data_IF_504269585722
#
_entry.id   IF_504269585722
#
_cell.length_a   1.000
_cell.length_b   1.000
_cell.length_c   1.000
_cell.angle_alpha   90.00
_cell.angle_beta   90.00
_cell.angle_gamma   90.00
#
_symmetry.space_group_name_H-M   'P 1'
#
loop_
_entity.id
_entity.type
_entity.pdbx_description
1 polymer ?
#
# COMPACT_ATOMS: atom_id res chain seq x y z
N UNK A 1 -8.59 -11.74 -8.54
CA UNK A 1 -7.11 -11.46 -8.82
C UNK A 1 -7.16 -10.21 -8.21
N UNK A 2 -5.48 -10.70 -7.26
CA UNK A 2 -4.58 -9.62 -6.86
C UNK A 2 -4.37 -8.49 -7.70
N UNK A 3 -4.20 -7.07 -7.02
CA UNK A 3 -3.80 -5.88 -7.82
C UNK A 3 -4.63 -5.67 -8.99
N UNK A 4 -5.77 -6.16 -9.04
CA UNK A 4 -6.76 -5.32 -9.93
C UNK A 4 -7.38 -3.77 -9.33
N UNK A 5 -7.04 -3.18 -8.33
CA UNK A 5 -7.21 -2.00 -7.77
C UNK A 5 -8.58 -2.73 -6.72
N UNK A 6 -9.39 -3.21 -6.17
CA UNK A 6 -10.03 -3.15 -4.85
C UNK A 6 -10.11 -2.64 -3.59
N UNK A 7 -8.18 -2.61 -3.38
CA UNK A 7 -8.35 -1.70 -2.10
C UNK A 7 -8.09 -0.10 -2.62
N UNK A 8 -7.77 0.03 -4.17
CA UNK A 8 -8.00 1.90 -4.39
C UNK A 8 -9.20 2.48 -4.86
N UNK A 9 -10.43 1.50 -5.09
CA UNK A 9 -11.83 1.68 -5.18
C UNK A 9 -12.49 1.63 -4.04
N UNK A 10 -12.23 1.03 -2.89
CA UNK A 10 -12.26 1.47 -1.55
C UNK A 10 -11.84 2.45 -0.87
N UNK A 11 -10.74 2.76 -1.03
CA UNK A 11 -10.13 4.09 -0.76
C UNK A 11 -10.89 5.31 -1.55
N UNK A 12 -11.29 5.29 -2.80
CA UNK A 12 -12.22 6.35 -3.79
C UNK A 12 -13.23 6.56 -3.08
N UNK A 13 -14.21 5.54 -2.79
CA UNK A 13 -15.31 5.37 -1.94
C UNK A 13 -15.04 5.99 -0.52
N UNK A 14 -14.20 5.90 -0.09
CA UNK A 14 -14.06 6.17 1.46
C UNK A 14 -14.21 7.71 1.10
N UNK A 15 -13.25 8.46 0.23
CA UNK A 15 -13.08 9.51 0.21
C UNK A 15 -14.15 10.37 -0.36
N UNK A 16 -14.81 9.73 -1.27
CA UNK A 16 -16.57 10.34 -2.05
C UNK A 16 -17.12 10.53 -0.90
N UNK A 17 -17.74 9.15 -0.26
CA UNK A 17 -18.38 9.32 0.67
C UNK A 17 -18.19 9.65 1.82
N UNK A 18 -17.02 10.51 2.21
CA UNK A 18 -17.31 11.00 3.31
C UNK A 18 -18.14 12.01 4.20
N UNK A 19 -18.61 12.76 3.75
CA UNK A 19 -19.42 13.89 4.33
C UNK A 19 -21.29 12.67 4.28
N UNK A 20 -20.81 11.68 4.08
CA UNK A 20 -22.06 10.91 3.42
C UNK A 20 -22.14 10.38 5.19
N UNK A 21 -21.04 9.09 5.42
CA UNK A 21 -20.87 9.31 6.73
C UNK A 21 -20.54 9.66 8.01
N UNK A 22 -21.02 9.01 9.12
CA UNK A 22 -20.67 9.38 10.39
C UNK A 22 -19.48 9.38 10.66
N UNK A 23 -19.02 7.96 10.51
CA UNK A 23 -17.77 7.20 10.64
C UNK A 23 -17.07 6.28 9.13
N UNK A 24 -16.18 5.89 8.80
CA UNK A 24 -15.91 5.23 8.18
C UNK A 24 -14.28 4.72 8.92
N UNK A 25 -14.54 3.47 8.67
CA UNK A 25 -13.52 2.53 9.66
C UNK A 25 -12.90 1.22 8.74
N UNK A 26 -11.93 1.48 8.34
CA UNK A 26 -10.91 0.90 7.65
C UNK A 26 -10.67 -0.71 8.71
N UNK A 27 -10.65 -2.11 7.62
CA UNK A 27 -10.12 -3.34 8.82
C UNK A 27 -9.32 -3.88 7.95
N UNK A 28 -8.12 -4.56 7.99
CA UNK A 28 -7.34 -5.24 6.87
C UNK A 28 -7.60 -6.84 7.87
N UNK A 29 -8.57 -7.83 7.01
CA UNK A 29 -8.95 -9.08 7.51
C UNK A 29 -8.27 -10.16 6.34
N UNK A 30 -7.03 -9.75 5.95
CA UNK A 30 -5.66 -11.01 5.75
C UNK A 30 -5.48 -11.36 6.56
N UNK A 31 -5.42 -11.15 7.96
CA UNK A 31 -5.09 -12.50 8.61
C UNK A 31 -5.91 -11.88 9.89
N UNK A 32 -5.79 -12.97 11.23
CA UNK A 32 -6.78 -12.31 12.53
C UNK A 32 -5.89 -11.63 13.59
N UNK A 33 -4.41 -11.50 12.94
CA UNK A 33 -3.82 -10.63 13.59
C UNK A 33 -4.07 -9.10 13.33
N UNK A 34 -3.88 -8.96 12.21
CA UNK A 34 -4.24 -7.59 11.54
C UNK A 34 -6.04 -7.42 11.98
N UNK A 35 -6.51 -7.89 11.59
CA UNK A 35 -7.90 -7.92 11.94
C UNK A 35 -8.37 -7.13 13.57
N UNK A 36 -7.57 -7.91 14.36
CA UNK A 36 -7.37 -7.58 15.87
C UNK A 36 -6.68 -6.18 16.13
N UNK A 37 -5.53 -6.22 15.59
CA UNK A 37 -5.28 -4.99 15.93
C UNK A 37 -5.88 -3.47 15.08
N UNK A 38 -6.62 -3.61 13.89
CA UNK A 38 -7.49 -2.71 13.58
C UNK A 38 -8.73 -2.30 14.27
N UNK A 39 -9.39 -3.52 14.59
CA UNK A 39 -10.91 -3.71 15.67
C UNK A 39 -10.52 -2.71 16.81
N UNK A 40 -9.22 -2.82 17.60
CA UNK A 40 -8.73 -2.73 18.95
C UNK A 40 -8.47 -0.77 18.45
N UNK A 41 -7.94 -0.09 17.26
CA UNK A 41 -7.94 0.70 17.25
C UNK A 41 -9.10 1.40 16.95
N UNK A 42 -9.89 1.27 16.17
CA UNK A 42 -11.63 1.24 16.32
C UNK A 42 -12.19 1.43 17.62
N UNK A 43 -12.09 0.84 18.19
CA UNK A 43 -12.29 0.65 19.75
C UNK A 43 -11.81 1.74 20.71
N UNK A 44 -10.58 2.29 20.51
CA UNK A 44 -10.06 3.44 21.01
C UNK A 44 -10.40 4.25 20.67
N UNK A 45 -10.58 4.77 19.23
CA UNK A 45 -11.08 5.62 18.35
C UNK A 45 -12.58 6.22 18.85
N UNK A 46 -13.43 4.92 19.38
CA UNK A 46 -14.83 5.49 19.71
C UNK A 46 -14.41 5.78 21.29
N UNK A 47 -13.42 5.44 22.06
CA UNK A 47 -13.24 5.65 23.20
C UNK A 47 -14.08 4.56 24.23
N UNK A 48 -14.17 3.77 23.77
CA UNK A 48 -14.61 2.45 24.64
C UNK A 48 -13.99 1.74 25.92
N UNK A 49 -14.68 1.21 26.52
CA UNK A 49 -13.97 0.81 28.13
C UNK A 49 -13.32 -0.91 27.43
N UNK A 50 -13.92 -1.45 26.67
CA UNK A 50 -13.11 -2.85 26.37
C UNK A 50 -12.70 -2.77 24.72
N UNK A 51 -11.37 -2.70 25.03
CA UNK A 51 -10.47 -2.49 23.24
C UNK A 51 -10.76 -4.09 22.98
N UNK A 52 -11.76 -4.78 22.31
CA UNK A 52 -11.79 -5.80 21.66
C UNK A 52 -12.88 -5.64 20.40
N UNK A 53 -12.45 -6.69 19.47
CA UNK A 53 -13.55 -7.07 18.57
C UNK A 53 -14.82 -7.15 18.68
N UNK A 54 -15.50 -7.56 19.55
CA UNK A 54 -17.23 -7.83 20.09
C UNK A 54 -17.15 -6.35 20.64
N UNK A 55 -16.16 -5.65 21.06
CA UNK A 55 -16.26 -3.88 21.62
C UNK A 55 -16.74 -2.95 20.67
N UNK A 56 -15.47 -2.84 20.17
CA UNK A 56 -16.38 -2.96 18.46
C UNK A 56 -17.45 -2.71 17.59
N UNK A 57 -17.85 -4.08 17.24
CA UNK A 57 -18.86 -4.84 16.73
C UNK A 57 -19.73 -4.01 17.59
N UNK A 58 -20.14 -4.25 18.42
CA UNK A 58 -21.69 -3.99 19.06
C UNK A 58 -21.55 -2.61 19.62
N UNK A 59 -20.37 -2.04 19.72
CA UNK A 59 -20.57 -0.16 19.24
C UNK A 59 -21.34 0.45 18.23
N UNK A 60 -20.44 -0.65 16.89
CA UNK A 60 -21.17 0.09 15.86
C UNK A 60 -22.74 -0.37 15.54
N UNK A 61 -22.77 -1.56 15.90
CA UNK A 61 -24.20 -1.91 16.09
C UNK A 61 -25.24 -1.33 17.08
N UNK A 62 -24.69 -0.54 17.35
CA UNK A 62 -25.60 0.53 18.32
C UNK A 62 -25.59 1.74 18.41
N UNK A 63 -24.79 2.00 17.07
CA UNK A 63 -24.55 3.15 16.73
C UNK A 63 -25.65 4.16 15.97
N UNK A 64 -26.25 4.78 15.88
CA UNK A 64 -27.40 5.27 15.21
C UNK A 64 -27.18 6.36 14.10
N UNK A 65 -26.29 6.81 13.70
CA UNK A 65 -25.48 7.49 12.97
C UNK A 65 -25.18 7.05 11.41
N UNK A 66 -25.33 7.09 10.55
CA UNK A 66 -24.51 6.28 9.06
C UNK A 66 -22.96 5.69 9.54
N UNK A 67 -22.23 4.53 9.86
CA UNK A 67 -21.10 4.23 9.14
C UNK A 67 -21.03 3.90 7.93
N UNK A 68 -19.54 3.48 8.02
CA UNK A 68 -18.96 2.61 6.45
C UNK A 68 -18.15 2.01 7.09
N UNK A 69 -18.21 0.34 6.81
CA UNK A 69 -17.04 -0.23 7.53
C UNK A 69 -16.44 -1.26 6.17
N UNK A 70 -14.77 -0.86 6.03
CA UNK A 70 -14.15 -1.54 4.83
C UNK A 70 -13.90 -2.33 5.41
N UNK A 71 -13.99 -3.67 4.91
CA UNK A 71 -13.50 -4.98 5.20
C UNK A 71 -12.26 -5.42 4.07
N UNK A 72 -11.31 -5.03 4.22
CA UNK A 72 -9.68 -5.08 2.80
C UNK A 72 -9.24 -6.95 3.22
N UNK A 73 -8.84 -7.12 2.46
CA UNK A 73 -8.23 -8.32 1.93
C UNK A 73 -8.80 -9.87 3.07
N UNK A 74 -10.03 -9.90 2.38
CA UNK A 74 -10.85 -11.24 2.91
C UNK A 74 -10.89 -12.34 2.00
N UNK A 75 -9.33 -13.07 1.90
CA UNK A 75 -9.29 -13.66 1.06
C UNK A 75 -8.76 -15.64 1.48
N UNK A 76 -9.35 -15.65 2.58
CA UNK A 76 -9.03 -17.10 3.42
C UNK A 76 -10.82 -17.47 2.96
N UNK A 77 -10.82 -18.77 1.89
CA UNK A 77 -11.98 -19.28 1.60
C UNK A 77 -12.62 -20.48 2.94
N UNK A 78 -11.76 -20.41 3.65
CA UNK A 78 -12.21 -21.51 5.27
C UNK A 78 -12.43 -20.74 6.34
N UNK A 79 -12.34 -19.00 6.48
CA UNK A 79 -12.24 -18.10 7.38
C UNK A 79 -14.12 -17.44 7.35
N UNK A 80 -14.91 -17.78 8.42
CA UNK A 80 -16.37 -17.35 8.46
C UNK A 80 -16.46 -15.62 8.69
N UNK A 81 -16.16 -14.62 7.53
CA UNK A 81 -15.99 -13.40 7.60
C UNK A 81 -17.41 -12.75 7.96
N UNK A 82 -18.24 -13.25 8.53
CA UNK A 82 -19.56 -12.82 9.07
C UNK A 82 -18.83 -12.60 10.42
N UNK A 83 -18.24 -13.11 11.39
CA UNK A 83 -18.03 -12.72 12.48
C UNK A 83 -17.55 -11.33 12.88
N UNK A 84 -17.17 -10.19 11.63
CA UNK A 84 -16.45 -9.16 11.73
C UNK A 84 -18.03 -8.34 11.27
N UNK A 85 -19.05 -8.81 10.91
CA UNK A 85 -20.29 -7.76 10.67
C UNK A 85 -20.83 -7.16 12.06
N UNK A 86 -21.09 -6.36 12.19
CA UNK A 86 -21.83 -5.63 12.89
C UNK A 86 -23.13 -5.84 13.28
N UNK A 87 -24.27 -6.33 14.36
CA UNK A 87 -25.43 -7.00 13.54
C UNK A 87 -26.90 -6.19 13.74
N UNK A 88 -26.17 -4.50 13.54
CA UNK A 88 -26.99 -3.41 13.43
C UNK A 88 -27.32 -2.99 12.20
N UNK A 89 -28.60 -2.55 11.71
CA UNK A 89 -28.59 -1.91 10.19
C UNK A 89 -28.53 -0.61 9.95
N UNK A 90 -27.80 0.22 11.23
CA UNK A 90 -27.67 1.65 11.00
C UNK A 90 -26.05 2.04 10.25
N UNK A 91 -25.40 0.77 9.12
CA UNK A 91 -24.30 1.18 8.59
C UNK A 91 -24.36 0.47 7.20
N UNK A 92 -23.27 0.53 6.45
CA UNK A 92 -22.77 -0.29 5.26
C UNK A 92 -21.54 -0.56 5.35
N UNK A 93 -21.34 -2.20 5.15
CA UNK A 93 -20.02 -2.99 4.90
C UNK A 93 -20.17 -2.89 3.43
N UNK A 94 -18.46 -2.37 3.39
CA UNK A 94 -17.50 -2.72 2.00
C UNK A 94 -16.49 -3.75 1.87
N UNK A 95 -16.97 -4.81 1.43
CA UNK A 95 -15.77 -6.40 1.29
C UNK A 95 -15.26 -6.55 0.43
N UNK A 96 -13.53 -6.56 0.37
CA UNK A 96 -12.71 -6.59 -0.84
C UNK A 96 -12.13 -8.26 -0.52
N UNK A 97 -12.25 -8.97 -1.84
CA UNK A 97 -11.71 -10.32 -1.99
C UNK A 97 -11.07 -11.00 -3.22
N UNK A 98 -10.23 -11.50 -3.20
CA UNK A 98 -9.35 -12.51 -4.25
C UNK A 98 -10.54 -13.54 -4.78
N UNK A 99 -11.18 -13.90 -3.64
CA UNK A 99 -11.62 -15.80 -3.46
C UNK A 99 -13.62 -15.30 -3.92
N UNK A 100 -13.91 -15.50 -5.02
CA UNK A 100 -15.11 -15.01 -5.71
C UNK A 100 -16.14 -15.98 -5.32
N UNK A 101 -16.11 -16.48 -3.92
CA UNK A 101 -17.06 -17.58 -3.36
C UNK A 101 -17.65 -16.03 -2.13
N UNK A 102 -16.92 -14.91 -1.86
CA UNK A 102 -17.35 -13.99 -0.88
C UNK A 102 -18.17 -13.14 -1.43
N UNK A 103 -18.59 -13.30 -2.44
CA UNK A 103 -19.76 -12.85 -3.71
C UNK A 103 -21.27 -13.40 -2.45
N UNK A 104 -21.01 -14.48 -1.84
CA UNK A 104 -22.09 -14.80 -1.53
C UNK A 104 -22.66 -14.16 0.14
N UNK A 105 -21.72 -13.35 0.46
CA UNK A 105 -21.63 -13.07 1.75
C UNK A 105 -22.52 -11.24 1.38
N UNK A 106 -22.61 -10.96 0.62
CA UNK A 106 -23.57 -9.74 -0.61
C UNK A 106 -24.66 -9.91 0.24
N UNK A 107 -25.52 -8.60 0.48
CA UNK A 107 -26.89 -8.49 0.67
C UNK A 107 -27.55 -7.78 -0.28
N UNK A 108 -26.55 -6.66 -0.79
CA UNK A 108 -27.03 -5.57 -2.27
C UNK A 108 -26.30 -5.90 -3.20
N UNK A 109 -25.06 -6.14 -3.17
CA UNK A 109 -24.27 -5.98 -5.03
C UNK A 109 -23.14 -6.29 -4.35
N UNK A 110 -22.40 -7.71 -5.54
CA UNK A 110 -21.13 -8.15 -5.46
C UNK A 110 -20.63 -7.63 -7.11
N UNK A 111 -19.73 -6.88 -7.25
CA UNK A 111 -18.67 -6.92 -8.54
C UNK A 111 -17.62 -7.45 -8.53
N UNK A 112 -17.44 -8.11 -9.48
CA UNK A 112 -16.27 -8.43 -9.70
C UNK A 112 -15.81 -7.61 -10.98
N UNK A 113 -14.46 -7.16 -10.59
CA UNK A 113 -13.39 -5.93 -10.98
C UNK A 113 -12.74 -7.15 -11.78
N UNK A 114 -12.90 -7.01 -13.38
CA UNK A 114 -12.33 -7.42 -14.71
C UNK A 114 -11.07 -6.36 -14.86
N UNK A 115 -11.08 -6.58 -15.58
CA UNK A 115 -9.20 -5.60 -16.22
C UNK A 115 -10.16 -4.40 -17.31
N UNK A 116 -9.96 -3.16 -16.64
CA UNK A 116 -10.15 -2.31 -17.61
C UNK A 116 -10.32 -1.86 -18.84
N UNK A 117 -10.75 -0.87 -19.38
CA UNK A 117 -10.73 -0.90 -21.16
C UNK A 117 -9.44 -0.40 -21.31
N UNK A 118 -9.10 -1.02 -22.49
CA UNK A 118 -8.61 -0.62 -23.02
C UNK A 118 -7.47 0.92 -23.04
N UNK A 119 -8.35 2.14 -22.97
CA UNK A 119 -8.02 3.24 -23.28
C UNK A 119 -7.67 3.88 -21.97
N UNK A 120 -7.97 3.34 -20.93
CA UNK A 120 -7.55 3.36 -19.57
C UNK A 120 -6.75 2.98 -18.52
N UNK A 121 -6.35 1.53 -19.55
CA UNK A 121 -5.04 0.32 -19.18
C UNK A 121 -3.47 1.65 -19.92
N UNK A 122 -3.87 2.25 -21.00
CA UNK A 122 -2.95 3.23 -21.95
C UNK A 122 -3.53 4.51 -20.92
N UNK A 123 -3.70 4.84 -20.38
CA UNK A 123 -3.51 6.57 -19.84
C UNK A 123 -2.88 5.73 -18.45
N UNK A 124 -3.36 4.32 -17.40
CA UNK A 124 -2.55 4.29 -16.21
C UNK A 124 -1.31 3.83 -16.53
N UNK A 125 -0.49 3.12 -17.85
CA UNK A 125 0.50 2.88 -18.48
C UNK A 125 1.12 4.06 -18.48
N UNK A 126 0.75 5.32 -19.30
CA UNK A 126 1.46 6.38 -19.54
C UNK A 126 2.02 7.31 -18.14
N UNK A 127 0.74 7.49 -17.66
CA UNK A 127 0.94 8.18 -16.25
C UNK A 127 2.03 7.74 -15.30
N UNK A 128 1.87 6.20 -15.26
CA UNK A 128 2.91 5.59 -14.71
C UNK A 128 4.34 6.00 -15.00
N UNK A 129 4.64 5.36 -16.00
CA UNK A 129 5.78 6.06 -17.26
C UNK A 129 6.05 7.17 -17.03
N UNK A 130 5.58 8.12 -16.97
CA UNK A 130 5.95 9.49 -16.84
C UNK A 130 5.77 9.98 -18.44
N UNK A 131 5.48 9.35 -19.60
CA UNK A 131 5.17 9.68 -20.95
C UNK A 131 4.07 10.44 -20.97
N UNK A 132 4.36 11.86 -21.77
CA UNK A 132 3.06 12.32 -22.59
C UNK A 132 2.70 11.36 -23.60
N UNK A 133 1.45 11.22 -23.58
CA UNK A 133 0.36 10.06 -24.34
C UNK A 133 0.91 10.98 -26.09
N UNK A 134 1.24 9.91 -26.89
CA UNK A 134 1.47 10.43 -28.27
C UNK A 134 1.14 9.53 -29.36
N UNK A 135 1.06 10.06 -30.70
CA UNK A 135 0.67 8.90 -31.54
C UNK A 135 2.24 7.99 -31.97
N UNK A 136 3.09 8.06 -31.28
CA UNK A 136 4.45 7.62 -31.36
C UNK A 136 4.60 6.50 -30.92
N UNK A 137 4.08 6.79 -29.39
CA UNK A 137 4.26 5.66 -28.09
C UNK A 137 3.01 4.33 -28.17
N UNK A 138 1.45 5.09 -28.99
CA UNK A 138 0.43 4.51 -28.65
C UNK A 138 0.45 3.14 -28.88
N UNK A 139 1.26 2.67 -30.13
CA UNK A 139 1.16 1.52 -31.10
C UNK A 139 2.12 0.28 -29.99
N UNK A 140 3.59 0.92 -29.75
CA UNK A 140 3.86 0.43 -28.70
C UNK A 140 3.68 -0.06 -27.07
N UNK A 141 2.79 1.20 -26.43
CA UNK A 141 2.26 1.23 -25.61
C UNK A 141 0.98 -0.15 -25.46
N UNK A 142 -0.01 0.20 -26.64
CA UNK A 142 -1.08 -1.20 -26.45
C UNK A 142 -0.49 -2.37 -26.66
N UNK A 143 0.92 -2.74 -27.43
CA UNK A 143 1.39 -3.96 -27.21
C UNK A 143 1.70 -4.51 -25.85
N UNK A 144 2.22 -3.65 -24.87
CA UNK A 144 2.65 -3.49 -23.65
C UNK A 144 1.21 -4.04 -22.43
N UNK A 145 0.26 -3.26 -22.78
CA UNK A 145 -1.23 -3.75 -22.09
C UNK A 145 -1.86 -4.71 -22.80
N UNK A 146 -1.62 -5.56 -24.39
CA UNK A 146 -1.68 -6.61 -24.36
C UNK A 146 -0.55 -8.27 -23.71
N UNK A 147 0.10 -7.49 -23.62
CA UNK A 147 0.94 -8.75 -23.26
C UNK A 147 0.66 -8.99 -21.59
N UNK A 148 0.58 -7.73 -20.71
CA UNK A 148 0.72 -7.90 -19.61
C UNK A 148 -1.27 -8.12 -19.14
N UNK A 149 -2.15 -8.66 -20.01
CA UNK A 149 -3.25 -9.05 -19.82
C UNK A 149 -4.01 -8.07 -19.34
N UNK A 150 -4.03 -6.77 -19.36
CA UNK A 150 -4.59 -5.37 -18.86
C UNK A 150 -4.52 -5.46 -17.21
N UNK A 151 -3.49 -5.95 -17.02
CA UNK A 151 -3.48 -6.41 -15.23
C UNK A 151 -2.81 -4.88 -14.75
N UNK A 152 -3.86 -4.20 -13.77
CA UNK A 152 -3.70 -2.91 -13.51
C UNK A 152 -1.74 -2.53 -12.47
N UNK A 153 -1.65 -3.70 -11.91
CA UNK A 153 -0.27 -3.47 -10.89
C UNK A 153 0.57 -3.83 -12.13
N UNK A 154 0.37 -4.70 -13.00
CA UNK A 154 1.43 -4.47 -13.75
C UNK A 154 2.20 -3.85 -14.86
N UNK A 155 0.95 -3.40 -15.07
CA UNK A 155 0.85 -1.85 -15.99
C UNK A 155 1.68 -0.97 -14.99
N UNK A 156 0.99 -0.74 -14.17
CA UNK A 156 2.04 0.35 -13.14
C UNK A 156 3.74 0.17 -12.93
N UNK A 157 3.84 -1.44 -12.71
CA UNK A 157 4.87 -1.64 -12.57
C UNK A 157 6.01 -1.53 -13.89
N UNK A 158 5.33 -1.80 -14.86
CA UNK A 158 6.06 -1.91 -16.48
C UNK A 158 6.39 -0.21 -16.90
N UNK A 159 5.46 0.95 -16.48
CA UNK A 159 5.31 1.87 -17.13
C UNK A 159 6.36 2.78 -16.05
N UNK A 160 6.15 2.52 -14.04
CA UNK A 160 7.52 2.58 -13.41
C UNK A 160 9.04 2.18 -13.82
N UNK A 161 8.98 1.10 -14.61
CA UNK A 161 10.45 0.44 -15.22
C UNK A 161 11.11 0.96 -16.18
N UNK A 162 10.01 1.76 -17.03
CA UNK A 162 10.79 2.56 -18.36
C UNK A 162 10.86 4.15 -17.41
N UNK A 163 10.06 4.46 -16.87
CA UNK A 163 10.18 5.85 -16.14
C UNK A 163 11.65 5.86 -15.19
N UNK A 164 12.26 4.83 -14.99
CA UNK A 164 13.24 4.62 -14.50
C UNK A 164 14.70 4.66 -15.41
N UNK A 165 14.55 4.66 -16.81
CA UNK A 165 14.74 4.79 -17.97
C UNK A 165 16.14 3.57 -18.07
N UNK A 166 15.19 2.16 -17.66
CA UNK A 166 15.84 0.92 -17.73
C UNK A 166 15.41 0.37 -19.32
N UNK A 167 14.54 0.79 -19.70
CA UNK A 167 14.49 0.48 -21.45
C UNK A 167 13.20 1.40 -22.03
N UNK A 168 13.23 1.55 -23.28
CA UNK A 168 12.34 2.31 -23.93
C UNK A 168 10.61 1.48 -23.92
N UNK A 169 10.17 2.16 -24.52
CA UNK A 169 8.65 1.29 -24.52
C UNK A 169 8.66 0.36 -25.56
N UNK A 170 9.50 0.46 -26.55
CA UNK A 170 9.43 -0.04 -27.65
C UNK A 170 10.17 -1.65 -27.13
N UNK A 171 11.41 -1.63 -26.70
CA UNK A 171 12.00 -2.33 -25.80
C UNK A 171 11.71 -3.42 -24.58
N UNK A 172 10.75 -2.70 -23.59
CA UNK A 172 9.85 -3.23 -22.85
C UNK A 172 9.47 -4.89 -23.28
N UNK A 173 8.65 -4.80 -24.12
CA UNK A 173 7.92 -6.42 -24.42
C UNK A 173 9.17 -7.46 -24.26
N UNK A 174 10.44 -7.52 -24.85
CA UNK A 174 11.71 -8.11 -24.73
C UNK A 174 11.94 -8.54 -23.68
N UNK A 175 12.50 -7.49 -22.57
CA UNK A 175 12.60 -7.21 -21.66
C UNK A 175 11.56 -8.59 -20.82
N UNK A 176 10.49 -8.36 -20.27
CA UNK A 176 9.47 -9.06 -20.07
C UNK A 176 9.22 -10.15 -20.34
N UNK A 177 9.81 -10.38 -21.42
CA UNK A 177 9.44 -11.81 -22.26
C UNK A 177 10.15 -12.74 -21.63
N UNK A 178 11.78 -12.39 -21.51
CA UNK A 178 13.05 -13.06 -20.50
C UNK A 178 12.57 -13.62 -19.24
N UNK A 179 12.16 -12.34 -18.30
CA UNK A 179 11.78 -12.63 -17.07
C UNK A 179 10.47 -13.90 -17.25
N UNK A 180 9.92 -13.53 -17.33
CA UNK A 180 8.44 -14.35 -17.90
C UNK A 180 8.65 -15.65 -18.19
N UNK A 181 10.03 -16.62 -19.22
CA UNK A 181 9.99 -17.40 -19.47
C UNK A 181 11.15 -17.85 -18.24
N UNK A 182 11.69 -17.14 -17.92
CA UNK A 182 12.71 -17.50 -16.39
C UNK A 182 11.69 -17.82 -15.52
N UNK A 183 10.99 -17.25 -15.05
CA UNK A 183 9.26 -17.48 -13.79
C UNK A 183 9.00 -19.10 -14.55
N UNK A 184 8.54 -18.94 -15.59
CA UNK A 184 7.73 -20.53 -15.96
C UNK A 184 8.40 -21.39 -16.04
N UNK A 185 9.69 -21.55 -15.86
CA UNK A 185 10.98 -22.86 -16.30
C UNK A 185 11.26 -22.58 -14.91
N UNK A 186 10.94 -22.30 -13.75
CA UNK A 186 11.20 -22.52 -12.04
C UNK A 186 10.15 -23.67 -11.94
N UNK A 187 9.19 -23.64 -12.38
CA UNK A 187 8.36 -24.48 -12.25
C UNK A 187 6.69 -24.75 -11.86
N UNK A 188 5.95 -25.37 -12.11
CA UNK A 188 4.47 -25.82 -12.11
C UNK A 188 3.67 -25.13 -11.44
N UNK A 189 3.76 -23.88 -10.18
CA UNK A 189 3.00 -23.24 -9.44
C UNK A 189 1.63 -22.93 -10.14
N UNK A 190 0.71 -23.43 -9.69
CA UNK A 190 -0.71 -22.66 -10.18
C UNK A 190 -0.48 -21.26 -9.96
N UNK A 191 -0.46 -20.53 -8.66
CA UNK A 191 0.45 -19.49 -7.75
C UNK A 191 0.99 -18.79 -9.01
N UNK A 192 2.32 -19.29 -9.75
CA UNK A 192 3.28 -18.43 -10.39
C UNK A 192 2.23 -17.90 -11.95
N UNK A 193 1.64 -19.10 -12.19
CA UNK A 193 0.41 -18.47 -13.61
C UNK A 193 -0.19 -17.50 -13.33
N UNK A 194 -0.96 -17.46 -12.51
CA UNK A 194 -1.64 -16.16 -11.67
C UNK A 194 -1.10 -15.13 -11.24
N UNK A 195 -0.19 -15.27 -11.29
CA UNK A 195 0.96 -13.60 -10.79
C UNK A 195 2.04 -13.58 -11.68
N UNK A 196 2.04 -14.31 -13.04
CA UNK A 196 3.48 -14.52 -13.84
C UNK A 196 3.53 -13.00 -14.53
N UNK A 197 2.75 -12.27 -14.42
CA UNK A 197 2.59 -10.62 -15.28
C UNK A 197 3.49 -9.80 -14.32
N UNK A 198 2.64 -9.77 -12.66
CA UNK A 198 3.45 -9.09 -11.79
C UNK A 198 4.63 -9.30 -11.33
N UNK A 199 4.94 -10.44 -10.76
CA UNK A 199 6.32 -11.23 -10.89
C UNK A 199 7.21 -10.63 -11.97
N UNK A 200 7.08 -10.98 -12.91
CA UNK A 200 7.90 -10.89 -14.18
C UNK A 200 8.21 -9.44 -14.02
N UNK A 201 7.63 -8.75 -14.22
CA UNK A 201 7.49 -7.16 -14.17
C UNK A 201 8.54 -6.54 -12.45
N UNK A 202 8.00 -7.22 -11.83
CA UNK A 202 8.88 -7.11 -10.66
C UNK A 202 10.00 -7.23 -10.47
N UNK A 203 10.38 -8.63 -10.76
CA UNK A 203 12.02 -9.30 -11.08
C UNK A 203 12.69 -8.69 -12.51
N UNK A 204 12.25 -8.42 -13.52
CA UNK A 204 12.72 -6.92 -14.44
C UNK A 204 13.29 -5.97 -13.66
N UNK A 205 12.94 -5.59 -12.75
CA UNK A 205 12.98 -3.72 -11.85
C UNK A 205 13.95 -4.67 -11.13
N UNK A 206 14.32 -5.75 -10.28
CA UNK A 206 15.20 -6.05 -9.35
C UNK A 206 16.61 -6.64 -10.40
N UNK A 207 16.24 -7.23 -11.37
CA UNK A 207 17.30 -7.24 -12.51
C UNK A 207 17.99 -6.00 -12.88
N UNK A 208 17.26 -5.12 -13.35
CA UNK A 208 17.84 -3.94 -13.52
C UNK A 208 18.99 -2.94 -12.87
N UNK A 209 18.03 -3.07 -11.24
CA UNK A 209 19.13 -2.79 -10.18
C UNK A 209 20.18 -2.96 -10.02
N UNK A 210 20.22 -4.50 -10.45
CA UNK A 210 21.67 -5.59 -9.81
C UNK A 210 22.32 -4.80 -11.11
N UNK A 211 21.88 -4.94 -12.18
CA UNK A 211 23.13 -4.79 -13.12
C UNK A 211 23.69 -3.03 -13.47
N UNK A 212 22.89 -2.17 -12.60
CA UNK A 212 23.27 -1.32 -12.44
C UNK A 212 24.09 -0.58 -12.02
N UNK A 213 25.19 -1.50 -10.80
CA UNK A 213 25.90 -1.48 -9.77
C UNK A 213 26.31 -0.03 -8.88
N UNK A 214 25.22 0.81 -9.28
CA UNK A 214 24.84 1.91 -8.43
C UNK A 214 24.79 2.17 -6.97
N UNK A 215 25.53 2.96 -6.29
CA UNK A 215 25.12 3.15 -4.87
C UNK A 215 23.45 2.48 -4.04
N UNK A 216 22.68 3.86 -4.77
CA UNK A 216 21.39 3.58 -4.81
C UNK A 216 20.65 2.36 -4.84
N UNK A 217 20.98 1.85 -6.10
CA UNK A 217 20.52 0.84 -6.87
C UNK A 217 20.60 -0.55 -5.53
N UNK A 218 22.25 -0.97 -4.86
CA UNK A 218 22.45 -1.80 -4.31
C UNK A 218 21.57 -1.11 -2.88
N UNK A 219 21.10 0.15 -2.43
CA UNK A 219 20.90 0.78 -1.01
C UNK A 219 19.19 0.06 -1.41
N UNK A 220 18.84 0.00 -2.15
CA UNK A 220 17.32 -0.44 -3.03
C UNK A 220 16.97 -1.96 -2.82
N UNK A 221 17.93 -2.34 -2.90
CA UNK A 221 17.92 -4.07 -2.98
C UNK A 221 17.92 -4.69 -1.45
N UNK A 222 18.67 -3.78 -1.05
CA UNK A 222 19.07 -3.97 0.48
C UNK A 222 17.75 -3.85 1.29
N UNK A 223 17.12 -2.70 0.95
CA UNK A 223 15.61 -2.30 1.83
C UNK A 223 15.09 -3.26 1.14
N UNK A 224 14.93 -4.34 0.07
CA UNK A 224 13.72 -4.89 -0.38
C UNK A 224 13.89 -6.15 -0.06
N UNK A 225 14.79 -6.54 0.36
CA UNK A 225 15.54 -7.97 1.26
C UNK A 225 15.13 -7.63 2.73
N UNK A 226 15.33 -6.68 3.04
CA UNK A 226 15.06 -6.16 4.60
C UNK A 226 13.40 -5.95 4.68
N UNK A 227 12.38 -5.33 3.84
CA UNK A 227 11.38 -5.41 3.59
C UNK A 227 10.23 -6.94 3.49
N UNK A 228 11.14 -7.54 2.71
CA UNK A 228 11.06 -9.38 2.57
C UNK A 228 10.56 -9.92 3.66
N UNK A 229 11.64 -9.49 4.82
CA UNK A 229 11.09 -10.70 6.17
C UNK A 229 10.53 -9.97 6.94
N UNK A 230 9.75 -8.94 6.77
CA UNK A 230 8.68 -8.56 7.66
C UNK A 230 7.53 -8.95 6.97
N UNK A 231 6.22 -8.08 8.14
CA UNK A 231 5.11 -8.75 7.56
C UNK A 231 4.26 -7.44 6.84
N UNK A 232 3.47 -7.82 6.08
CA UNK A 232 3.46 -6.82 5.34
C UNK A 232 2.18 -6.14 5.92
N UNK A 233 2.44 -5.98 6.91
CA UNK A 233 1.20 -4.98 7.64
C UNK A 233 1.20 -4.17 9.13
N UNK A 234 0.88 -3.02 8.80
CA UNK A 234 1.20 -1.76 10.32
C UNK A 234 2.94 -1.88 10.26
N UNK A 235 3.74 -2.04 8.91
CA UNK A 235 5.51 -1.29 9.32
C UNK A 235 5.57 -0.54 10.32
N UNK A 236 6.12 0.24 11.09
CA UNK A 236 6.19 1.63 11.40
C UNK A 236 7.07 2.57 10.82
N UNK A 237 7.08 3.01 10.10
CA UNK A 237 8.27 3.90 9.20
C UNK A 237 9.15 4.03 10.21
N UNK A 238 9.06 4.55 11.75
CA UNK A 238 9.70 4.93 12.88
C UNK A 238 11.13 3.82 12.39
N UNK A 239 10.71 2.82 12.23
CA UNK A 239 12.06 2.07 12.71
C UNK A 239 13.25 2.48 11.56
N UNK A 240 12.81 2.88 10.26
CA UNK A 240 14.29 3.23 9.52
C UNK A 240 14.19 5.24 10.19
N UNK A 241 14.00 5.54 10.81
CA UNK A 241 13.91 6.43 11.64
C UNK A 241 15.17 6.36 12.84
N UNK A 242 14.54 5.53 13.88
CA UNK A 242 15.20 5.19 14.83
C UNK A 242 16.37 4.28 14.54
N UNK A 243 16.55 3.52 13.70
CA UNK A 243 17.72 2.67 13.32
C UNK A 243 18.66 4.09 12.33
N UNK A 244 17.91 5.36 11.65
CA UNK A 244 19.28 6.34 11.25
C UNK A 244 19.79 6.93 12.33
N UNK A 245 19.05 7.32 13.75
CA UNK A 245 19.19 8.21 14.92
C UNK A 245 20.55 7.18 15.55
N UNK A 246 20.26 6.10 15.29
CA UNK A 246 20.81 4.75 16.41
C UNK A 246 22.31 4.84 15.86
N UNK A 247 22.58 4.70 14.33
CA UNK A 247 23.14 4.46 13.53
C UNK A 247 24.61 6.21 13.87
N UNK A 248 24.02 7.45 13.82
CA UNK A 248 24.33 8.55 14.28
C UNK A 248 25.26 8.36 15.80
N UNK A 249 24.58 7.97 16.54
CA UNK A 249 24.96 7.61 17.87
C UNK A 249 25.94 7.09 18.42
N UNK A 250 26.34 5.62 17.16
CA UNK A 250 26.82 4.54 17.39
C UNK A 250 28.38 4.58 16.53
N UNK A 251 27.91 5.81 15.19
CA UNK A 251 29.38 6.38 15.02
C UNK A 251 30.11 7.18 16.13
N UNK A 252 29.70 7.88 16.91
CA UNK A 252 30.31 8.73 17.97
C UNK A 252 30.47 8.00 19.40
N UNK A 253 30.58 6.82 19.34
CA UNK A 253 30.97 5.08 20.35
C UNK A 253 32.35 4.98 20.26
N UNK A 254 33.11 4.96 21.24
CA UNK A 254 34.20 4.87 20.90
C UNK A 254 34.56 3.13 21.26
N UNK A 255 35.29 2.71 20.51
CA UNK A 255 35.23 1.24 20.44
C UNK A 255 35.95 0.44 21.39
N UNK A 256 36.48 1.37 22.67
CA UNK A 256 36.78 0.44 23.61
C UNK A 256 35.54 0.12 24.95
N UNK A 257 34.10 1.08 25.06
CA UNK A 257 33.18 0.87 25.45
C UNK A 257 32.12 -0.10 25.43
N UNK A 258 32.15 -0.97 24.20
CA UNK A 258 31.69 -1.82 23.62
C UNK A 258 30.59 -3.13 24.71
N UNK A 259 29.92 -2.67 25.44
CA UNK A 259 28.71 -4.28 25.46
C UNK A 259 27.81 -4.67 24.58
N UNK A 260 27.26 -5.59 24.89
CA UNK A 260 26.45 -6.26 23.86
C UNK A 260 24.94 -4.85 23.76
N UNK A 261 24.89 -3.92 24.59
CA UNK A 261 23.71 -3.15 24.89
C UNK A 261 24.13 -1.92 23.94
N UNK A 262 25.32 -1.86 24.24
CA UNK A 262 25.64 -0.31 22.70
C UNK A 262 26.26 -0.39 21.44
N UNK A 263 25.77 -0.13 20.70
CA UNK A 263 25.68 -0.48 19.44
C UNK A 263 27.32 0.63 18.88
N UNK A 264 27.84 0.27 18.38
CA UNK A 264 29.54 0.66 17.92
C UNK A 264 29.72 0.60 16.41
N UNK A 265 30.71 1.22 16.13
CA UNK A 265 30.92 1.49 14.04
C UNK A 265 30.58 -0.29 13.67
N UNK A 266 31.36 -1.19 14.89
CA UNK A 266 30.88 -2.79 13.75
C UNK A 266 30.06 -2.86 13.53
N UNK A 267 28.78 -2.70 14.35
CA UNK A 267 27.04 -2.91 13.99
C UNK A 267 27.11 -1.84 13.21
N UNK A 268 27.53 -0.86 13.14
CA UNK A 268 26.71 -0.16 11.68
C UNK A 268 27.53 -0.51 10.34
N UNK A 269 28.60 -1.26 10.46
CA UNK A 269 29.32 -1.66 9.41
C UNK A 269 28.09 -2.95 8.68
N UNK A 270 27.43 -3.40 9.71
CA UNK A 270 26.62 -4.93 9.10
C UNK A 270 25.22 -4.44 8.88
N UNK A 271 24.94 -2.63 9.00
CA UNK A 271 23.18 -2.51 8.47
C UNK A 271 23.78 -1.85 6.77
N UNK A 272 22.37 -2.49 6.17
CA UNK A 272 22.54 -2.02 5.06
C UNK A 272 23.49 -0.32 4.86
N UNK A 273 23.85 -0.09 3.50
CA UNK A 273 24.45 1.50 3.43
C UNK A 273 23.37 2.66 3.50
N UNK A 274 22.46 2.19 2.82
CA UNK A 274 21.30 2.92 2.42
C UNK A 274 20.33 3.51 4.18
N UNK A 275 20.39 2.90 5.31
CA UNK A 275 20.47 3.30 5.82
C UNK A 275 21.54 3.74 7.05
N UNK A 276 22.87 4.00 6.80
CA UNK A 276 24.15 4.19 7.16
C UNK A 276 24.33 5.55 6.73
N UNK A 277 23.34 5.90 5.62
CA UNK A 277 23.90 7.13 5.13
C UNK A 277 23.02 8.51 5.35
N UNK A 278 23.49 10.18 5.66
CA UNK A 278 22.71 11.20 5.98
C UNK A 278 21.72 11.42 4.99
N UNK A 279 21.41 11.16 3.58
CA UNK A 279 20.61 11.58 2.69
C UNK A 279 19.79 10.96 2.50
N UNK A 280 20.04 9.28 3.10
CA UNK A 280 18.85 8.17 2.65
C UNK A 280 17.65 8.09 3.76
N UNK A 281 18.19 8.25 5.18
CA UNK A 281 17.51 8.32 5.99
C UNK A 281 16.40 9.59 5.81
N UNK A 282 16.89 10.94 5.51
CA UNK A 282 15.77 11.69 5.80
C UNK A 282 15.40 11.68 4.82
N UNK A 283 15.31 11.12 3.00
CA UNK A 283 15.15 10.85 1.84
C UNK A 283 13.82 9.99 2.42
N UNK A 284 14.15 8.71 2.63
CA UNK A 284 13.12 7.85 3.16
C UNK A 284 11.78 8.57 3.66
N UNK A 285 12.63 9.25 5.31
CA UNK A 285 11.58 10.01 6.10
C UNK A 285 10.81 11.21 5.15
N UNK A 286 11.67 11.84 4.44
CA UNK A 286 10.87 13.10 3.79
C UNK A 286 9.82 12.59 2.56
N UNK A 287 10.25 11.47 2.00
CA UNK A 287 9.14 11.04 1.02
C UNK A 287 8.32 9.85 1.36
N UNK A 288 8.46 9.11 2.50
CA UNK A 288 7.48 8.36 3.35
C UNK A 288 6.33 9.36 3.97
N UNK A 289 6.77 10.26 4.82
CA UNK A 289 6.03 11.44 5.16
C UNK A 289 4.98 12.08 4.23
N UNK A 290 5.78 12.08 3.29
CA UNK A 290 4.81 12.99 2.02
C UNK A 290 3.88 11.74 1.47
N UNK A 291 4.07 10.82 1.52
CA UNK A 291 3.10 9.32 1.47
C UNK A 291 1.91 9.86 2.61
N UNK A 292 2.47 9.57 3.71
CA UNK A 292 1.81 9.54 5.07
C UNK A 292 1.11 10.80 5.15
N UNK A 293 1.81 12.26 4.37
CA UNK A 293 0.97 13.44 4.26
C UNK A 293 -0.38 13.54 3.17
N UNK A 294 -0.09 12.93 1.68
CA UNK A 294 -0.69 12.94 0.82
C UNK A 294 -2.23 11.94 1.83
N UNK A 295 -2.00 11.16 2.49
CA UNK A 295 -2.76 10.58 3.03
C UNK A 295 -3.60 11.22 4.60
N UNK A 296 -2.74 12.28 4.60
CA UNK A 296 -3.12 12.88 6.14
C UNK A 296 -3.69 14.66 5.80
N UNK A 297 -3.45 14.82 4.82
CA UNK A 297 -3.65 16.27 3.65
C UNK A 297 -5.02 16.54 3.07
N UNK A 298 -5.50 15.33 2.72
CA UNK A 298 -6.93 14.91 2.49
C UNK A 298 -7.81 15.06 3.55
N UNK A 299 -7.07 14.65 4.73
CA UNK A 299 -7.92 14.52 5.95
C UNK A 299 -7.81 16.41 6.64
N UNK A 300 -7.16 17.17 6.16
CA UNK A 300 -7.21 18.53 6.97
C UNK A 300 -7.11 19.81 5.98
N UNK A 301 -6.97 19.47 4.46
CA UNK A 301 -7.09 20.61 3.71
C UNK A 301 -8.50 21.21 3.64
N UNK A 302 -9.42 21.71 4.26
CA UNK A 302 -10.71 22.34 4.03
C UNK A 302 -11.42 22.72 5.17
N UNK A 303 -11.00 23.58 6.66
CA UNK A 303 -11.78 24.32 7.27
C UNK A 303 -11.47 25.37 7.74
N UNK A 304 -11.15 26.53 7.66
CA UNK A 304 -10.81 27.64 7.61
C UNK A 304 -11.47 28.45 7.17
N UNK A 305 -12.25 28.77 6.50
CA UNK A 305 -13.06 30.02 6.28
C UNK A 305 -14.86 30.22 6.52
N UNK A 306 -15.11 30.35 7.67
CA UNK A 306 -16.70 31.24 8.28
C UNK A 306 -16.85 30.79 9.62
N UNK A 307 -16.42 31.30 10.63
CA UNK A 307 -17.79 31.64 11.81
C UNK A 307 -17.17 32.80 12.41
N UNK A 308 -16.72 34.01 12.04
CA UNK A 308 -18.24 35.49 12.73
C UNK A 308 -18.02 35.32 13.90
N UNK A 309 -17.58 36.57 14.29
CA UNK A 309 -18.39 37.61 15.15
C UNK A 309 -19.52 36.91 15.95
N UNK A 310 -19.11 37.03 17.68
CA UNK A 310 -19.47 36.92 18.85
C UNK A 310 -18.84 37.89 19.92
N UNK A 311 -18.57 38.94 19.64
CA UNK A 311 -18.56 39.82 21.21
C UNK A 311 -18.30 41.53 20.79
N UNK A 312 -19.41 41.73 20.71
CA UNK A 312 -19.88 43.26 21.07
C UNK A 312 -21.47 43.63 21.04
N UNK A 313 -21.00 43.71 23.02
CA UNK A 313 -22.03 44.56 23.44
C UNK A 313 -22.13 44.21 25.07
N UNK A 314 -22.33 44.94 26.50
CA UNK A 314 -21.36 46.39 26.28
C UNK A 314 -21.90 47.05 28.08
N UNK A 315 -20.87 47.09 28.69
CA UNK A 315 -20.77 47.90 29.86
C UNK A 315 -21.13 49.23 29.58
N UNK A 316 -22.68 49.85 29.66
CA UNK A 316 -23.04 51.16 30.51
C UNK A 316 -25.01 50.89 30.03
#
# INVERSE_FOLDING_TARGET
MGGLGKSEICLKVADEMREAFWGIFWVDVGSESAATDDFIKIAKMLKLAAETIDGALQSLSNEERDWLLILDNADDSNFDYTRYFPSGSGGAILLTSRNGRSRQLSTVVAESLGSLEPADCLNLFFQAAEIERSSEYEEPAMRIVKLLDSHTLALIQAGAYIAQDFCSVEEYPAVYEIESERLLSLGPDQALSRYCNVYATFEASVQALSSLKRENSQDALDILHFLAILHYSNFPLEIFKDAWNGAQVAQETPEGDANICTLSGWHISQLPHAMAQKYLGFILVTKFSKLTTVTCTSLKGEGARHSNNLFASSRA
#
